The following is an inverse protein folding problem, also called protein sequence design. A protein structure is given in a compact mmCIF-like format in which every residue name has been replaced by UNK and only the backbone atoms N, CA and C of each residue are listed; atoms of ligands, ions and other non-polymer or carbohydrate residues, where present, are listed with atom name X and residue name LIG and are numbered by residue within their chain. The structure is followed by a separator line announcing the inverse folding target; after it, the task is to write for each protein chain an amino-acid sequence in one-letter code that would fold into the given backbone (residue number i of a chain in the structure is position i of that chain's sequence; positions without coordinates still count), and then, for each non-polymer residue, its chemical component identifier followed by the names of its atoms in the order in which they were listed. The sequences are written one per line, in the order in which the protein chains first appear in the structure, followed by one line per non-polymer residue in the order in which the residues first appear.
data_IF_955704235800
#
_entry.id   IF_955704235800
#
_cell.length_a   1.000
_cell.length_b   1.000
_cell.length_c   1.000
_cell.angle_alpha   90.00
_cell.angle_beta   90.00
_cell.angle_gamma   90.00
#
_symmetry.space_group_name_H-M   'P 1'
#
loop_
_entity.id
_entity.type
_entity.pdbx_description
1 polymer ?
#
# COMPACT_ATOMS: atom_id res chain seq x y z
N UNK A 1 -6.24 1.15 4.76
CA UNK A 1 -6.64 0.46 3.56
C UNK A 1 -5.24 0.36 2.88
N UNK A 2 -5.10 1.12 2.46
CA UNK A 2 -3.86 1.70 1.16
C UNK A 2 -2.43 1.39 2.07
N UNK A 3 -2.02 1.70 3.17
CA UNK A 3 -0.94 1.85 3.58
C UNK A 3 -0.59 0.17 4.14
N UNK A 4 -1.92 -0.80 4.56
CA UNK A 4 -2.02 -1.90 5.21
C UNK A 4 -1.48 -2.78 3.90
N UNK A 5 -1.98 -2.80 2.74
CA UNK A 5 -2.38 -3.27 1.17
C UNK A 5 -0.64 -3.39 0.52
N UNK A 6 0.19 -2.13 0.94
CA UNK A 6 1.69 -2.39 0.21
C UNK A 6 2.72 -2.73 1.61
N UNK A 7 2.11 -3.01 2.26
CA UNK A 7 2.73 -3.63 3.74
C UNK A 7 3.88 -2.40 4.13
N UNK A 8 3.09 -1.16 4.37
CA UNK A 8 3.52 -0.08 4.56
C UNK A 8 4.73 -0.18 6.20
N UNK A 9 4.97 1.34 6.43
CA UNK A 9 5.76 1.37 7.52
C UNK A 9 5.12 1.27 8.70
N UNK A 10 5.74 0.63 9.69
CA UNK A 10 4.85 1.20 11.15
C UNK A 10 5.09 2.00 11.82
N UNK A 11 5.80 2.74 11.19
CA UNK A 11 5.71 4.91 12.21
C UNK A 11 4.50 5.08 11.08
N UNK A 12 3.82 4.43 9.96
CA UNK A 12 2.31 5.01 9.25
C UNK A 12 1.47 4.67 10.51
N UNK A 13 1.76 4.17 11.10
CA UNK A 13 0.62 4.02 12.78
C UNK A 13 0.29 4.90 13.71
N UNK A 14 1.86 5.11 13.54
CA UNK A 14 2.21 6.50 14.81
C UNK A 14 1.01 7.81 14.40
N UNK A 15 2.26 7.89 12.99
CA UNK A 15 1.69 9.24 12.55
C UNK A 15 -0.30 9.63 11.72
N UNK A 16 -0.46 8.49 11.38
CA UNK A 16 -2.33 8.05 11.37
C UNK A 16 -2.85 8.57 12.73
N UNK A 17 -2.51 7.74 13.85
CA UNK A 17 -3.12 7.71 15.19
C UNK A 17 -3.03 9.48 15.29
N UNK A 18 -1.95 10.05 15.51
CA UNK A 18 -1.53 11.82 15.95
C UNK A 18 -2.59 12.45 14.83
N UNK A 19 -2.57 12.19 13.77
CA UNK A 19 -3.38 12.88 12.44
C UNK A 19 -4.78 12.98 13.27
N UNK A 20 -5.46 11.95 13.63
CA UNK A 20 -7.17 11.43 14.14
C UNK A 20 -7.24 12.09 15.25
N UNK A 21 -6.32 11.85 16.22
CA UNK A 21 -6.51 12.43 17.60
C UNK A 21 -6.47 14.15 17.37
N UNK A 22 -5.45 14.77 16.45
CA UNK A 22 -5.47 16.27 16.34
C UNK A 22 -7.19 16.39 15.44
N UNK A 23 -7.36 15.86 14.64
CA UNK A 23 -9.04 15.53 13.50
C UNK A 23 -9.97 15.54 14.74
N UNK A 24 -9.64 14.78 15.87
CA UNK A 24 -11.05 14.34 17.13
C UNK A 24 -11.48 13.68 16.17
N UNK A 25 -10.85 12.46 15.35
CA UNK A 25 -12.00 11.43 15.19
C UNK A 25 -11.61 10.08 15.63
N UNK A 26 -12.52 9.45 16.08
CA UNK A 26 -12.41 7.99 17.17
C UNK A 26 -11.89 6.85 16.26
N UNK A 27 -10.33 6.65 16.36
CA UNK A 27 -9.54 5.89 15.59
C UNK A 27 -8.40 5.81 16.30
N UNK A 28 -8.14 4.37 16.44
CA UNK A 28 -7.02 3.29 17.64
C UNK A 28 -6.40 2.38 16.95
N UNK A 29 -5.96 1.71 17.93
CA UNK A 29 -5.01 0.48 17.10
C UNK A 29 -5.88 -0.67 17.33
N UNK A 30 -7.14 -0.39 17.89
CA UNK A 30 -8.16 -1.82 17.02
C UNK A 30 -8.34 -1.74 16.28
N UNK A 31 -8.88 -0.39 15.37
CA UNK A 31 -9.29 -0.45 14.01
C UNK A 31 -8.45 -0.45 13.16
N UNK A 32 -7.12 -0.14 13.65
CA UNK A 32 -5.76 -0.44 12.72
C UNK A 32 -5.64 -1.96 12.50
N UNK A 33 -5.51 -2.80 13.53
CA UNK A 33 -5.67 -4.28 13.50
C UNK A 33 -7.13 -5.18 12.80
N UNK A 34 -8.18 -4.30 13.26
CA UNK A 34 -9.41 -4.94 11.86
C UNK A 34 -9.00 -4.51 10.83
N UNK A 35 -8.58 -3.48 10.01
CA UNK A 35 -8.50 -3.45 9.11
C UNK A 35 -7.32 -4.52 8.21
N UNK A 36 -6.40 -4.21 8.99
CA UNK A 36 -5.08 -5.49 8.65
C UNK A 36 -5.64 -6.99 8.40
N UNK A 37 -7.11 -7.50 9.13
CA UNK A 37 -7.05 -8.51 9.47
C UNK A 37 -7.68 -9.06 8.15
N UNK A 38 -8.51 -7.55 7.67
CA UNK A 38 -9.23 -7.76 6.16
C UNK A 38 -8.79 -7.21 5.14
N UNK A 39 -7.72 -6.55 4.63
CA UNK A 39 -7.16 -6.08 4.00
C UNK A 39 -6.26 -6.92 3.88
N UNK A 40 -5.49 -7.45 2.22
CA UNK A 40 -5.24 -8.01 1.45
C UNK A 40 -3.51 -7.94 1.22
N UNK A 41 -2.62 -7.82 1.33
CA UNK A 41 -1.26 -7.54 0.78
C UNK A 41 -1.18 -8.04 -0.47
N UNK A 42 -1.31 -6.40 -1.40
CA UNK A 42 -1.80 -6.88 -2.51
C UNK A 42 0.01 -6.00 -3.71
N UNK A 43 0.75 -5.49 -2.64
CA UNK A 43 1.96 -4.71 -3.78
C UNK A 43 3.14 -5.19 -1.93
N UNK A 44 3.92 -5.16 -2.73
CA UNK A 44 5.35 -5.81 -1.66
C UNK A 44 6.54 -5.06 -2.16
N UNK A 45 6.60 -3.64 -1.72
CA UNK A 45 7.78 -2.48 -2.07
C UNK A 45 9.16 -2.56 -1.05
N UNK A 46 9.86 -2.27 -1.94
CA UNK A 46 10.91 -2.52 -0.89
C UNK A 46 11.24 -1.37 0.18
N UNK A 47 11.49 -1.72 1.35
CA UNK A 47 12.71 -3.35 1.90
C UNK A 47 11.72 -4.40 1.86
N UNK A 48 10.69 -4.64 1.91
CA UNK A 48 10.00 -5.96 1.53
C UNK A 48 9.95 -6.81 0.41
N UNK A 49 10.88 -7.59 -0.20
CA UNK A 49 10.96 -8.72 -1.02
C UNK A 49 9.79 -9.51 -1.41
N UNK A 50 9.29 -9.14 -2.69
CA UNK A 50 8.31 -10.05 -3.33
C UNK A 50 8.59 -11.26 -4.02
N UNK A 51 8.72 -12.26 -3.05
CA UNK A 51 9.39 -13.72 -3.36
C UNK A 51 10.86 -13.60 -4.10
N UNK A 52 11.09 -13.38 -4.94
CA UNK A 52 12.76 -13.70 -5.88
C UNK A 52 12.87 -12.21 -6.41
N UNK A 53 11.90 -11.24 -6.40
CA UNK A 53 11.51 -9.79 -6.83
C UNK A 53 11.98 -9.26 -5.81
N UNK A 54 12.34 -8.25 -5.35
CA UNK A 54 12.82 -6.53 -5.45
C UNK A 54 11.70 -5.40 -6.24
N UNK A 55 10.73 -4.74 -5.89
CA UNK A 55 10.81 -4.16 -6.67
C UNK A 55 10.69 -2.26 -5.51
N UNK A 56 10.55 -1.88 -6.58
CA UNK A 56 10.83 -0.26 -6.04
C UNK A 56 10.26 0.52 -6.39
N UNK A 57 9.65 1.93 -6.05
CA UNK A 57 9.04 2.70 -5.88
C UNK A 57 8.52 3.35 -7.77
N UNK A 58 9.89 3.11 -8.85
CA UNK A 58 9.03 2.99 -10.04
C UNK A 58 8.70 1.99 -10.46
N UNK A 59 8.89 1.15 -10.15
CA UNK A 59 8.24 -0.01 -10.44
C UNK A 59 6.46 -0.29 -10.03
N UNK A 60 6.38 0.80 -8.65
CA UNK A 60 4.72 1.29 -8.54
C UNK A 60 4.84 2.01 -9.07
N UNK A 61 5.56 3.15 -9.78
CA UNK A 61 4.31 3.98 -10.64
C UNK A 61 4.30 3.63 -11.97
N UNK A 62 5.27 2.48 -12.43
CA UNK A 62 4.79 1.56 -13.49
C UNK A 62 3.92 1.23 -14.02
N UNK A 63 3.46 0.51 -12.76
CA UNK A 63 1.72 -0.12 -12.33
C UNK A 63 0.94 0.54 -12.25
N UNK A 64 0.79 1.77 -12.64
CA UNK A 64 -0.25 2.75 -12.29
C UNK A 64 -0.44 3.65 -10.75
N UNK A 65 0.84 3.28 -10.32
CA UNK A 65 1.02 4.09 -8.85
C UNK A 65 -0.33 3.96 -7.71
N UNK A 66 -0.54 4.54 -7.21
CA UNK A 66 -1.62 4.87 -5.77
C UNK A 66 -3.02 4.44 -6.52
N UNK A 67 -3.48 4.90 -7.61
CA UNK A 67 -4.85 5.07 -8.26
C UNK A 67 -4.99 3.58 -8.34
N UNK A 68 -3.80 2.60 -9.24
CA UNK A 68 -3.61 1.51 -9.29
C UNK A 68 -4.13 0.18 -7.79
N UNK A 69 -3.34 0.48 -6.61
CA UNK A 69 -3.57 -0.13 -5.77
C UNK A 69 -4.90 0.16 -4.98
N UNK A 70 -5.52 1.38 -5.01
CA UNK A 70 -6.96 1.91 -4.89
C UNK A 70 -7.96 1.03 -5.38
N UNK A 71 -7.72 1.28 -7.12
CA UNK A 71 -8.43 0.70 -7.42
C UNK A 71 -8.95 -1.01 -7.36
N UNK A 72 -7.93 -1.40 -7.29
CA UNK A 72 -8.05 -3.14 -6.59
C UNK A 72 -8.78 -3.21 -5.51
N UNK A 73 -8.21 -2.56 -4.33
CA UNK A 73 -9.19 -2.10 -3.38
C UNK A 73 -10.73 -1.90 -3.49
N UNK A 74 -10.98 -1.31 -4.15
CA UNK A 74 -12.14 -0.57 -4.98
C UNK A 74 -12.89 -2.10 -5.58
N UNK A 75 -12.05 -2.33 -6.27
CA UNK A 75 -12.84 -3.60 -7.14
C UNK A 75 -13.08 -4.49 -5.96
N UNK A 76 -12.65 -4.67 -4.75
CA UNK A 76 -12.51 -5.80 -4.19
C UNK A 76 -13.45 -5.44 -2.75
N UNK A 77 -14.05 -4.53 -2.66
CA UNK A 77 -14.90 -3.54 -1.89
C UNK A 77 -14.76 -2.89 -0.88
N UNK A 78 -13.17 -2.87 -0.68
CA UNK A 78 -12.35 -2.76 0.33
C UNK A 78 -12.20 -1.50 0.84
N UNK A 79 -12.68 -0.10 0.27
CA UNK A 79 -12.69 1.26 0.52
C UNK A 79 -14.14 1.86 1.34
N UNK A 80 -13.64 2.69 1.28
CA UNK A 80 -14.75 3.30 1.95
C UNK A 80 -15.45 4.50 1.14
N UNK A 81 -16.72 4.56 0.32
CA UNK A 81 -16.95 5.27 -0.86
C UNK A 81 -17.71 6.62 -0.31
N UNK A 82 -18.30 6.75 1.14
CA UNK A 82 -18.89 7.85 1.23
C UNK A 82 -17.90 8.89 1.85
N UNK A 83 -16.87 9.07 1.13
CA UNK A 83 -15.57 9.91 1.88
C UNK A 83 -15.13 11.03 0.10
N UNK A 84 -15.04 12.29 0.76
CA UNK A 84 -14.37 13.14 -0.03
C UNK A 84 -13.07 13.24 -0.26
N UNK A 85 -12.88 13.83 -1.53
CA UNK A 85 -11.02 14.11 -1.51
C UNK A 85 -11.27 15.83 -1.81
N UNK A 86 -9.87 16.48 -1.84
CA UNK A 86 -9.74 17.56 -2.48
C UNK A 86 -9.72 18.06 -3.65
N UNK A 87 -9.65 16.99 -4.28
CA UNK A 87 -9.14 17.18 -5.94
C UNK A 87 -9.84 16.36 -7.01
N UNK A 88 -10.94 15.82 -6.61
CA UNK A 88 -12.04 14.74 -6.88
C UNK A 88 -13.29 15.01 -6.23
N UNK A 89 -14.32 14.72 -7.18
CA UNK A 89 -15.76 14.51 -6.58
C UNK A 89 -15.74 13.77 -6.01
N UNK A 90 -15.07 12.28 -5.85
CA UNK A 90 -15.75 11.50 -5.06
C UNK A 90 -14.08 10.42 -5.54
N UNK A 91 -14.05 9.06 -4.79
CA UNK A 91 -13.13 8.52 -4.78
C UNK A 91 -13.32 7.47 -6.56
N UNK A 92 -14.57 7.28 -6.68
CA UNK A 92 -14.91 6.54 -8.20
C UNK A 92 -14.53 7.31 -9.20
N UNK A 93 -15.11 8.62 -9.07
CA UNK A 93 -14.79 9.37 -10.25
C UNK A 93 -13.00 9.88 -10.75
N UNK A 94 -12.38 9.43 -9.38
CA UNK A 94 -10.93 9.28 -9.69
C UNK A 94 -10.34 8.34 -10.35
N UNK A 95 -10.84 7.22 -9.23
CA UNK A 95 -10.44 5.57 -9.92
C UNK A 95 -10.72 5.73 -11.52
N UNK A 96 -11.92 5.76 -11.78
CA UNK A 96 -12.13 6.16 -13.23
C UNK A 96 -11.32 6.71 -14.15
N UNK A 97 -10.93 8.01 -13.71
CA UNK A 97 -9.59 8.62 -14.75
C UNK A 97 -8.74 8.08 -14.65
N UNK A 98 -7.94 7.77 -13.43
CA UNK A 98 -6.35 7.40 -13.12
C UNK A 98 -6.05 6.21 -12.98
N UNK A 99 -7.14 5.33 -12.50
CA UNK A 99 -6.54 3.52 -12.59
C UNK A 99 -6.79 3.02 -13.94
N UNK A 100 -5.66 3.03 -14.52
CA UNK A 100 -5.39 2.04 -15.70
C UNK A 100 -5.72 0.85 -16.41
N UNK A 101 -5.83 0.38 -14.82
CA UNK A 101 -7.01 -1.31 -15.12
C UNK A 101 -8.58 -0.46 -14.71
N UNK A 102 -8.99 0.12 -14.40
CA UNK A 102 -10.37 0.59 -14.42
C UNK A 102 -11.48 0.11 -15.78
N UNK A 103 -10.35 0.54 -16.87
CA UNK A 103 -10.75 0.47 -18.36
C UNK A 103 -11.23 1.83 -18.93
N UNK A 104 -11.53 2.95 -18.10
CA UNK A 104 -11.58 4.26 -18.45
C UNK A 104 -10.80 5.04 -18.26
N UNK A 105 -9.30 4.90 -17.96
CA UNK A 105 -8.50 5.71 -17.70
C UNK A 105 -8.29 6.79 -18.43
N UNK A 106 -8.00 8.20 -18.33
CA UNK A 106 -7.71 9.04 -19.14
C UNK A 106 -6.36 8.82 -19.91
N UNK A 107 -5.94 9.59 -20.95
CA UNK A 107 -5.28 9.76 -22.10
C UNK A 107 -3.82 10.20 -21.00
N UNK A 108 -3.56 11.29 -20.81
CA UNK A 108 -3.29 12.02 -19.42
C UNK A 108 -2.63 10.80 -18.34
N UNK A 109 -3.49 10.11 -17.80
CA UNK A 109 -2.86 9.51 -16.43
C UNK A 109 -2.27 8.35 -17.31
N UNK A 110 -2.57 7.58 -18.22
CA UNK A 110 -1.80 6.73 -18.85
C UNK A 110 -0.50 7.41 -19.46
N UNK A 111 -0.38 8.47 -19.80
CA UNK A 111 0.65 9.26 -20.10
C UNK A 111 1.62 9.17 -18.86
N UNK A 112 1.28 9.43 -18.05
CA UNK A 112 1.64 10.08 -16.85
C UNK A 112 2.09 8.81 -16.36
N UNK A 113 1.85 7.67 -16.17
CA UNK A 113 2.45 6.14 -15.60
C UNK A 113 3.46 5.52 -16.66
N UNK A 114 3.61 5.94 -17.88
CA UNK A 114 4.84 5.50 -18.78
C UNK A 114 6.04 6.30 -18.37
N UNK A 115 6.18 7.44 -17.68
CA UNK A 115 7.27 8.36 -17.25
C UNK A 115 8.03 7.59 -16.47
N UNK A 116 9.27 7.09 -16.71
CA UNK A 116 10.56 6.32 -16.59
C UNK A 116 11.57 6.78 -15.96
N UNK A 117 12.49 5.86 -15.16
CA UNK A 117 13.55 6.85 -14.15
C UNK A 117 14.40 6.89 -15.32
N UNK A 118 15.31 8.40 -15.31
CA UNK A 118 16.25 8.75 -16.45
C UNK A 118 17.36 8.27 -15.75
N UNK A 119 17.88 7.78 -15.53
CA UNK A 119 19.35 6.88 -15.09
C UNK A 119 20.34 7.54 -15.63
N UNK A 120 20.18 9.00 -15.99
CA UNK A 120 21.46 9.81 -16.15
C UNK A 120 21.04 11.01 -15.52
N UNK A 121 22.47 12.15 -15.34
CA UNK A 121 22.92 12.64 -14.33
C UNK A 121 21.63 14.06 -15.63
N UNK A 122 20.72 14.56 -15.14
CA UNK A 122 20.25 15.90 -15.09
C UNK A 122 20.87 17.02 -14.36
N UNK A 123 21.17 17.98 -14.90
CA UNK A 123 21.11 19.31 -14.48
C UNK A 123 20.22 20.43 -14.64
N UNK A 124 19.39 20.05 -14.93
CA UNK A 124 17.82 20.80 -14.92
C UNK A 124 16.94 20.55 -14.64
N UNK A 125 16.34 21.13 -14.16
CA UNK A 125 14.95 20.67 -13.08
C UNK A 125 13.58 20.11 -14.30
N UNK A 126 13.01 18.82 -13.95
CA UNK A 126 11.79 18.40 -14.79
C UNK A 126 12.23 17.90 -16.11
N UNK A 127 14.05 17.58 -16.52
CA UNK A 127 14.22 18.05 -17.97
C UNK A 127 14.11 16.50 -18.40
N UNK A 128 13.56 15.38 -18.00
CA UNK A 128 13.64 14.20 -17.84
C UNK A 128 12.59 13.26 -19.03
N UNK A 129 12.88 13.04 -19.90
CA UNK A 129 11.98 12.55 -21.04
C UNK A 129 11.63 10.64 -21.46
N UNK A 130 12.45 10.50 -20.37
CA UNK A 130 12.23 9.02 -20.56
C UNK A 130 11.08 8.01 -20.09
N UNK A 131 10.35 6.98 -20.97
CA UNK A 131 9.56 6.66 -20.88
C UNK A 131 9.49 4.60 -20.54
N UNK A 132 8.57 4.28 -19.87
CA UNK A 132 8.65 2.70 -19.99
C UNK A 132 7.84 2.57 -21.66
N UNK A 133 8.36 1.50 -22.20
CA UNK A 133 7.75 0.97 -23.44
C UNK A 133 6.55 0.50 -23.23
N UNK A 134 5.92 -0.02 -22.13
CA UNK A 134 4.73 -1.06 -21.42
C UNK A 134 4.32 -0.99 -19.58
N UNK A 135 3.26 -0.62 -19.32
CA UNK A 135 3.03 -0.76 -18.36
C UNK A 135 2.82 -1.88 -17.55
N UNK A 136 3.02 -2.09 -16.37
CA UNK A 136 2.93 -3.29 -15.80
C UNK A 136 1.51 -3.46 -15.04
N UNK A 137 0.71 -4.00 -15.98
CA UNK A 137 -0.67 -4.19 -15.13
C UNK A 137 -0.82 -5.81 -15.59
N UNK A 138 0.27 -6.36 -15.04
CA UNK A 138 -0.08 -8.13 -14.51
C UNK A 138 -0.60 -8.31 -13.24
N UNK A 139 -2.30 -8.21 -13.00
CA UNK A 139 -2.52 -8.35 -11.93
C UNK A 139 -2.18 -9.55 -10.97
N UNK A 140 -1.64 -10.50 -11.39
CA UNK A 140 -0.77 -12.16 -10.61
C UNK A 140 0.34 -11.51 -10.20
N UNK A 141 1.49 -11.67 -11.45
CA UNK A 141 2.15 -11.55 -11.32
C UNK A 141 3.47 -10.38 -11.39
N UNK A 142 2.72 -9.22 -11.46
CA UNK A 142 3.13 -7.80 -11.63
C UNK A 142 3.81 -7.43 -9.96
N UNK A 143 3.82 -6.26 -10.09
CA UNK A 143 4.02 -5.31 -8.58
C UNK A 143 3.01 -4.72 -8.11
N UNK A 144 1.59 -4.66 -8.44
CA UNK A 144 0.26 -4.90 -7.90
C UNK A 144 -0.73 -5.12 -8.14
N UNK A 145 -0.79 -6.59 -7.37
CA UNK A 145 -1.87 -7.69 -7.40
C UNK A 145 -3.00 -7.27 -7.33
N UNK A 146 -3.93 -8.02 -8.45
CA UNK A 146 -5.25 -8.32 -7.24
C UNK A 146 -5.68 -8.76 -6.03
N UNK A 147 -6.83 -8.58 -5.95
CA UNK A 147 -7.00 -9.32 -4.58
C UNK A 147 -7.05 -10.80 -4.78
N UNK A 148 -7.22 -12.03 -5.46
CA UNK A 148 -7.86 -13.25 -5.88
C UNK A 148 -6.14 -13.63 -5.80
N UNK A 149 -4.80 -12.90 -6.00
CA UNK A 149 -3.57 -13.05 -6.10
C UNK A 149 -2.80 -12.42 -5.12
N UNK A 150 -3.46 -11.89 -4.30
CA UNK A 150 -2.63 -11.31 -2.94
C UNK A 150 -1.41 -11.79 -2.57
N UNK A 151 0.05 -11.29 -2.15
CA UNK A 151 0.76 -11.48 -1.66
C UNK A 151 0.63 -12.34 0.00
N UNK A 152 -0.65 -12.07 0.04
CA UNK A 152 -1.16 -12.68 1.62
C UNK A 152 -2.61 -11.87 1.73
N UNK A 153 -3.65 -13.25 2.34
CA UNK A 153 -4.94 -12.67 2.52
C UNK A 153 -5.22 -11.44 4.07
N UNK A 154 -4.35 -11.33 4.81
CA UNK A 154 -4.63 -10.23 5.28
C UNK A 154 -3.15 -9.37 5.24
N UNK A 155 -2.87 -8.05 6.12
CA UNK A 155 -1.78 -7.01 5.55
C UNK A 155 -0.38 -7.25 6.48
N UNK A 156 -0.29 -8.19 6.85
CA UNK A 156 1.06 -8.45 7.51
C UNK A 156 1.05 -7.07 8.82
N UNK A 157 0.30 -7.29 9.50
CA UNK A 157 0.45 -6.35 10.74
C UNK A 157 -0.85 -6.74 11.36
N UNK A 158 -0.01 -6.86 13.36
CA UNK A 158 -0.51 -7.19 13.74
C UNK A 158 -0.57 -6.10 15.17
N UNK A 159 -1.76 -6.00 16.09
CA UNK A 159 -1.57 -5.70 17.32
C UNK A 159 -1.66 -6.59 18.69
N UNK A 160 -1.06 -6.88 19.42
CA UNK A 160 -0.31 -7.37 20.55
C UNK A 160 -0.79 -6.76 21.55
N UNK A 161 -1.54 -7.26 22.21
CA UNK A 161 -2.23 -6.70 24.12
C UNK A 161 -1.53 -7.97 24.69
N UNK A 162 -0.74 -7.54 26.44
CA UNK A 162 -1.18 -7.92 27.39
C UNK A 162 -0.53 -7.30 28.66
N UNK A 163 -0.06 -8.04 29.58
CA UNK A 163 0.37 -6.98 31.13
C UNK A 163 1.52 -6.57 30.67
N UNK A 164 2.40 -6.58 29.91
CA UNK A 164 3.75 -6.16 28.94
C UNK A 164 3.21 -4.84 27.96
N UNK A 165 2.25 -5.16 27.45
CA UNK A 165 1.75 -3.72 26.88
C UNK A 165 0.44 -3.74 26.60
N UNK A 166 0.21 -3.14 27.91
CA UNK A 166 -1.31 -2.55 28.13
C UNK A 166 -2.40 -2.01 26.92
N UNK A 167 -1.52 -0.82 26.66
CA UNK A 167 -1.51 -0.06 25.19
C UNK A 167 -1.87 -0.82 23.95
N UNK A 168 -0.90 -1.91 23.84
CA UNK A 168 -1.20 -2.39 23.10
C UNK A 168 0.03 -2.33 22.22
N UNK A 169 0.96 -3.18 21.70
CA UNK A 169 2.19 -3.34 20.77
C UNK A 169 2.44 -3.63 19.48
N UNK A 170 2.75 -2.99 18.16
CA UNK A 170 2.79 -3.83 17.13
C UNK A 170 4.20 -3.69 17.01
N UNK A 171 3.47 -5.34 16.25
CA UNK A 171 4.55 -6.27 15.36
C UNK A 171 4.30 -6.50 13.75
N UNK A 172 5.19 -5.76 12.54
CA UNK A 172 4.80 -6.72 11.14
C UNK A 172 4.94 -8.13 11.05
N UNK A 173 3.84 -9.29 11.36
CA UNK A 173 4.13 -10.30 10.61
C UNK A 173 4.44 -10.58 9.41
N UNK A 174 4.49 -9.60 8.47
CA UNK A 174 4.98 -10.14 7.21
C UNK A 174 6.28 -10.14 7.19
N UNK A 175 7.19 -9.83 8.13
CA UNK A 175 8.41 -9.81 8.33
C UNK A 175 9.46 -10.84 9.22
N UNK A 176 8.20 -11.68 10.07
CA UNK A 176 8.21 -12.51 10.99
C UNK A 176 8.78 -13.33 10.54
N UNK A 177 9.74 -14.48 11.22
CA UNK A 177 9.33 -15.97 10.52
C UNK A 177 8.22 -16.60 10.99
N UNK A 178 7.46 -17.36 10.74
CA UNK A 178 6.51 -18.10 10.96
C UNK A 178 6.66 -19.12 12.02
N UNK A 179 7.78 -19.80 12.52
CA UNK A 179 8.51 -20.55 13.29
C UNK A 179 8.38 -19.55 14.79
N UNK A 180 8.63 -18.34 14.99
CA UNK A 180 8.50 -17.76 15.97
C UNK A 180 7.64 -16.67 16.17
N UNK A 181 6.21 -16.70 15.56
CA UNK A 181 4.76 -15.86 16.08
C UNK A 181 4.58 -16.55 17.07
N UNK A 182 4.96 -17.17 17.82
CA UNK A 182 4.37 -17.79 18.93
C UNK A 182 5.89 -18.55 19.71
N UNK A 183 6.53 -17.58 20.67
CA UNK A 183 7.34 -17.79 21.13
C UNK A 183 7.79 -17.36 22.97
N UNK A 184 8.41 -17.88 23.58
CA UNK A 184 8.54 -18.01 24.76
C UNK A 184 9.97 -18.14 25.52
N UNK A 185 10.58 -17.39 26.01
CA UNK A 185 12.16 -17.56 26.41
C UNK A 185 12.36 -16.79 27.30
N UNK A 186 13.77 -16.53 28.40
CA UNK A 186 14.33 -15.85 29.38
C UNK A 186 14.34 -14.32 28.50
N UNK A 187 14.36 -13.79 29.33
CA UNK A 187 14.08 -12.24 28.98
C UNK A 187 15.74 -11.54 28.87
N UNK A 188 16.29 -10.84 28.12
CA UNK A 188 17.66 -10.26 27.78
C UNK A 188 17.26 -9.14 28.28
N UNK A 189 17.98 -8.46 28.98
CA UNK A 189 17.61 -7.09 29.26
C UNK A 189 18.96 -5.81 29.06
#
# INVERSE_FOLDING_TARGET
ALDIAMGGSTNTILHLLAAAQEAGADYDLHDINDVSRRVPCLAKVAPNVAGSNTYYMEDVHRAGGIPAILGELYRGGLLNEDVHTIHSSSVKDWLEQWDVRGGTASEEAVELWHAAPGCRRSAEAFSQSERWDTLDTDAAGGCIRDVAHAYSADGGLAVLRGNLAVDGAVVKTAGVDESIWTFEGPAVV
#
